data_IF_151484789520
#
_entry.id   IF_151484789520
#
_cell.length_a   1.000
_cell.length_b   1.000
_cell.length_c   1.000
_cell.angle_alpha   90.00
_cell.angle_beta   90.00
_cell.angle_gamma   90.00
#
_symmetry.space_group_name_H-M   'P 1'
#
loop_
_entity.id
_entity.type
_entity.pdbx_description
1 polymer ?
#
# COMPACT_ATOMS: atom_id res chain seq x y z
N UNK A 1 -0.61 -7.75 10.04
CA UNK A 1 -0.43 -6.70 10.38
C UNK A 1 -1.06 -5.73 8.73
N UNK A 2 -1.85 -4.46 9.17
CA UNK A 2 -2.52 -4.09 7.81
C UNK A 2 -1.74 -3.27 7.28
N UNK A 3 -0.95 -3.53 7.10
CA UNK A 3 0.14 -2.19 6.26
C UNK A 3 0.82 -3.30 5.15
N UNK A 4 0.84 -2.78 3.86
CA UNK A 4 1.57 -3.61 2.37
C UNK A 4 2.54 -2.29 2.00
N UNK A 5 3.64 -3.37 1.95
CA UNK A 5 4.41 -2.45 0.89
C UNK A 5 4.50 -3.14 -0.63
N UNK A 6 3.61 -3.61 -1.53
CA UNK A 6 3.71 -4.49 -2.27
C UNK A 6 3.81 -2.96 -3.61
N UNK A 7 2.85 -1.57 -3.13
CA UNK A 7 3.56 -0.74 -4.59
C UNK A 7 4.77 -0.10 -4.02
N UNK A 8 5.81 0.08 -3.24
CA UNK A 8 6.64 0.10 -3.31
C UNK A 8 7.43 -1.03 -4.53
N UNK A 9 7.16 -2.00 -4.27
CA UNK A 9 7.99 -2.57 -5.32
C UNK A 9 7.74 -2.80 -6.95
N UNK A 10 6.24 -2.76 -6.81
CA UNK A 10 5.87 -2.61 -8.10
C UNK A 10 6.48 -1.22 -9.05
N UNK A 11 7.02 0.03 -8.48
CA UNK A 11 7.36 1.37 -8.36
C UNK A 11 8.59 1.12 -8.47
N UNK A 12 9.50 0.13 -7.92
CA UNK A 12 10.67 -0.03 -8.25
C UNK A 12 10.82 -0.92 -9.15
N UNK A 13 10.09 -2.19 -9.57
CA UNK A 13 10.03 -2.83 -10.81
C UNK A 13 10.05 -1.74 -12.09
N UNK A 14 9.37 -0.91 -11.88
CA UNK A 14 8.61 0.46 -13.32
C UNK A 14 10.14 1.02 -13.36
N UNK A 15 10.75 1.41 -12.48
CA UNK A 15 11.64 2.21 -12.33
C UNK A 15 13.56 1.52 -12.49
N UNK A 16 13.42 0.24 -12.67
CA UNK A 16 14.46 -0.78 -13.07
C UNK A 16 15.17 -0.79 -11.48
N UNK A 17 14.54 -0.90 -10.48
CA UNK A 17 15.73 -0.58 -9.20
C UNK A 17 15.38 -1.75 -8.68
N UNK A 18 16.42 -2.26 -7.80
CA UNK A 18 16.39 -3.76 -7.55
C UNK A 18 16.56 -3.25 -5.54
N UNK A 19 16.59 -4.47 -5.50
CA UNK A 19 16.63 -4.59 -3.69
C UNK A 19 18.09 -4.23 -2.61
N UNK A 20 18.91 -4.42 -3.94
CA UNK A 20 20.53 -4.16 -3.31
C UNK A 20 20.52 -2.87 -3.58
N UNK A 21 20.02 -1.98 -4.94
CA UNK A 21 20.22 -0.54 -4.93
C UNK A 21 19.76 0.52 -3.71
N UNK A 22 18.41 -0.07 -3.14
CA UNK A 22 18.51 0.39 -1.77
C UNK A 22 19.75 -0.34 -0.67
N UNK A 23 19.98 -1.01 -0.73
CA UNK A 23 21.73 -0.97 0.15
C UNK A 23 22.48 0.27 -0.34
N UNK A 24 22.74 0.10 -1.64
CA UNK A 24 23.82 0.95 -2.35
C UNK A 24 22.75 2.73 -1.61
N UNK A 25 22.10 2.96 -1.56
CA UNK A 25 21.27 3.96 -0.98
C UNK A 25 21.20 4.20 0.17
N UNK A 26 21.78 3.43 1.30
CA UNK A 26 21.92 3.79 2.66
C UNK A 26 20.83 3.33 3.53
N UNK A 27 19.82 2.37 2.68
CA UNK A 27 19.20 1.69 3.94
C UNK A 27 19.69 -0.28 4.45
N UNK A 28 19.72 0.21 5.37
CA UNK A 28 20.11 -1.14 6.06
C UNK A 28 19.71 -2.65 5.70
N UNK A 29 19.83 -3.76 5.96
CA UNK A 29 19.54 -5.09 5.67
C UNK A 29 18.47 -4.75 6.60
N UNK A 30 18.20 -4.67 7.89
CA UNK A 30 17.56 -4.58 8.69
C UNK A 30 15.82 -4.17 7.83
N UNK A 31 15.95 -2.53 7.74
CA UNK A 31 14.76 -1.91 7.43
C UNK A 31 14.51 -3.17 6.01
N UNK A 32 15.39 -3.40 4.61
CA UNK A 32 14.84 -3.90 3.75
C UNK A 32 14.32 -5.35 4.22
N UNK A 33 14.74 -6.01 5.03
CA UNK A 33 13.75 -7.44 5.20
C UNK A 33 12.28 -6.52 6.20
N UNK A 34 12.13 -5.53 7.18
CA UNK A 34 11.13 -4.93 7.51
C UNK A 34 10.18 -4.72 6.48
N UNK A 35 10.30 -4.02 5.10
CA UNK A 35 9.94 -3.82 4.54
C UNK A 35 9.18 -5.16 3.21
N UNK A 36 10.16 -5.91 3.28
CA UNK A 36 9.96 -7.37 2.57
C UNK A 36 8.84 -8.36 3.26
N UNK A 37 8.93 -8.52 4.94
CA UNK A 37 7.84 -8.82 5.65
C UNK A 37 6.54 -8.02 5.80
N UNK A 38 6.50 -6.81 5.38
CA UNK A 38 5.45 -6.12 5.73
C UNK A 38 5.13 -5.22 7.00
N UNK A 39 6.33 -5.22 7.98
CA UNK A 39 6.83 -4.30 9.14
C UNK A 39 6.71 -2.76 9.04
N UNK A 40 6.53 -2.45 10.70
CA UNK A 40 6.43 -0.89 10.70
C UNK A 40 7.78 -0.50 10.52
N UNK A 41 7.99 0.20 9.69
CA UNK A 41 9.06 1.11 9.88
C UNK A 41 8.49 2.64 10.01
N UNK A 42 10.10 3.36 10.66
CA UNK A 42 9.83 4.89 10.86
C UNK A 42 9.40 5.66 9.75
N UNK A 43 8.80 6.65 10.21
CA UNK A 43 9.04 7.81 9.35
C UNK A 43 9.55 8.50 8.21
N UNK A 44 10.67 8.94 9.07
CA UNK A 44 11.67 8.94 8.35
C UNK A 44 12.26 7.97 7.14
N UNK A 45 12.10 6.67 7.07
CA UNK A 45 12.25 5.91 6.59
C UNK A 45 11.42 6.16 5.27
N UNK A 46 10.33 5.93 5.69
CA UNK A 46 9.34 6.48 4.28
C UNK A 46 9.29 7.70 3.62
N UNK A 47 9.59 8.90 4.09
CA UNK A 47 10.22 9.93 3.55
C UNK A 47 11.57 10.14 2.80
N UNK A 48 12.37 9.00 3.07
CA UNK A 48 14.07 9.15 2.38
C UNK A 48 13.59 8.17 1.35
N UNK A 49 12.91 7.10 1.46
CA UNK A 49 12.70 6.29 -0.06
C UNK A 49 11.21 7.01 -0.58
N UNK A 50 10.67 7.85 -0.50
CA UNK A 50 10.10 8.60 -1.62
C UNK A 50 10.62 9.98 -1.67
N UNK A 51 11.85 10.39 -1.27
CA UNK A 51 12.86 10.88 -2.02
C UNK A 51 13.24 10.60 -2.96
N UNK A 52 14.07 9.42 -2.79
CA UNK A 52 15.20 8.62 -3.76
C UNK A 52 14.26 7.98 -4.95
N UNK A 53 12.84 7.83 -4.66
CA UNK A 53 12.22 7.54 -5.66
C UNK A 53 10.94 8.66 -6.51
N UNK A 54 10.96 9.57 -6.16
CA UNK A 54 10.50 11.08 -6.46
C UNK A 54 9.08 10.33 -6.53
N UNK A 55 8.44 9.86 -5.14
CA UNK A 55 6.66 9.76 -5.24
C UNK A 55 6.43 10.43 -3.88
N UNK A 56 5.16 9.67 -3.58
CA UNK A 56 4.17 10.44 -2.50
C UNK A 56 4.73 9.18 -1.53
N UNK A 57 4.57 9.30 0.11
CA UNK A 57 3.83 8.18 0.74
C UNK A 57 2.62 6.95 0.40
N UNK A 58 2.06 7.37 -0.19
CA UNK A 58 0.67 6.48 -0.72
C UNK A 58 1.19 6.03 -1.66
N UNK A 59 1.92 6.40 -2.55
CA UNK A 59 2.74 5.33 -3.70
C UNK A 59 3.31 4.50 -3.56
N UNK A 60 3.68 4.12 -2.24
CA UNK A 60 4.94 3.10 -1.64
C UNK A 60 4.19 1.94 -0.45
N UNK A 61 3.60 2.57 0.06
CA UNK A 61 2.77 1.75 1.19
C UNK A 61 1.21 1.78 1.11
N UNK A 62 0.52 1.09 1.55
CA UNK A 62 -1.23 1.46 2.05
C UNK A 62 -1.48 -0.07 3.15
N UNK A 63 -3.25 0.64 3.80
CA UNK A 63 -3.47 0.08 4.74
C UNK A 63 -3.99 -1.38 4.43
N UNK A 64 -4.00 -2.44 4.76
CA UNK A 64 -4.75 -3.53 4.15
C UNK A 64 -5.45 -4.19 5.35
N UNK A 65 -6.54 -4.04 4.91
CA UNK A 65 -7.42 -4.82 6.11
C UNK A 65 -7.55 -6.32 5.72
N UNK A 66 -8.19 -7.16 6.58
CA UNK A 66 -8.32 -8.59 6.54
C UNK A 66 -8.48 -9.62 4.92
N UNK A 67 -9.01 -9.05 4.18
CA UNK A 67 -9.84 -8.84 3.01
C UNK A 67 -9.12 -8.57 1.75
N UNK A 68 -7.39 -7.62 2.29
CA UNK A 68 -6.87 -7.06 1.39
C UNK A 68 -7.34 -6.27 0.70
N UNK A 69 -8.41 -5.54 0.85
CA UNK A 69 -8.87 -4.27 0.91
C UNK A 69 -8.52 -2.89 1.67
N UNK A 70 -8.76 -2.12 0.82
CA UNK A 70 -8.63 -0.53 1.45
C UNK A 70 -9.82 -0.12 2.02
N UNK A 71 -10.54 0.19 3.03
CA UNK A 71 -12.29 0.44 3.12
C UNK A 71 -12.12 2.03 2.71
N UNK A 72 -10.99 2.73 2.69
CA UNK A 72 -10.54 4.28 2.67
C UNK A 72 -10.44 4.98 1.38
N UNK A 73 -10.18 3.78 0.65
CA UNK A 73 -10.73 4.62 -0.95
C UNK A 73 -11.48 3.47 -1.83
N UNK A 74 -12.41 3.69 -2.47
CA UNK A 74 -13.41 2.67 -3.63
C UNK A 74 -12.93 2.29 -4.89
N UNK A 75 -12.37 0.73 -4.64
CA UNK A 75 -11.45 0.41 -5.50
C UNK A 75 -12.35 0.62 -6.62
N UNK A 76 -12.08 0.46 -8.14
CA UNK A 76 -13.55 0.41 -9.21
C UNK A 76 -14.00 -1.25 -8.95
N UNK A 77 -13.81 -1.91 -8.16
CA UNK A 77 -14.40 -3.14 -8.05
C UNK A 77 -15.34 -3.14 -6.96
N UNK A 78 -14.06 -2.19 -5.45
CA UNK A 78 -15.40 -1.61 -4.56
C UNK A 78 -16.40 -0.92 -4.38
N UNK A 79 -16.51 0.10 -5.38
CA UNK A 79 -17.75 0.80 -5.65
C UNK A 79 -18.38 0.23 -6.29
N UNK A 80 -18.28 -1.31 -7.13
CA UNK A 80 -19.40 -1.83 -7.75
C UNK A 80 -20.08 -2.44 -6.48
N UNK A 81 -19.25 -3.09 -5.89
CA UNK A 81 -19.58 -4.01 -4.34
C UNK A 81 -20.28 -2.99 -3.24
N UNK A 82 -20.08 -1.92 -3.31
CA UNK A 82 -20.87 -0.96 -2.15
C UNK A 82 -22.50 -0.45 -2.79
N UNK A 83 -22.44 -0.36 -4.48
CA UNK A 83 -23.75 -0.31 -4.93
C UNK A 83 -24.72 -1.35 -5.08
N UNK A 84 -23.78 -2.50 -5.05
CA UNK A 84 -24.34 -3.60 -4.72
C UNK A 84 -24.90 -4.21 -3.23
N UNK A 85 -24.50 -3.49 -2.70
CA UNK A 85 -24.76 -3.31 -1.16
C UNK A 85 -25.53 -2.53 -0.71
N UNK A 86 -25.69 -1.52 -1.01
CA UNK A 86 -26.48 -0.25 -0.99
C UNK A 86 -28.05 -0.03 -1.45
N UNK A 87 -27.89 -0.74 -2.74
CA UNK A 87 -28.67 -1.47 -3.38
C UNK A 87 -29.91 -2.36 -2.58
N UNK A 88 -28.87 -3.41 -2.30
CA UNK A 88 -29.59 -4.22 -1.12
C UNK A 88 -30.11 -4.32 0.10
N UNK A 89 -29.83 -3.15 0.62
CA UNK A 89 -30.24 -2.47 1.48
C UNK A 89 -31.72 -1.48 1.50
N UNK A 90 -31.31 -0.81 0.46
CA UNK A 90 -33.03 0.03 0.35
C UNK A 90 -34.02 -0.88 -0.26
N UNK A 91 -33.68 -1.93 -0.44
CA UNK A 91 -34.98 -2.85 -0.79
C UNK A 91 -35.42 -2.97 0.83
N UNK A 92 -34.95 -2.95 1.99
CA UNK A 92 -35.73 -3.40 3.25
C UNK A 92 -36.52 -2.41 3.52
N UNK A 93 -36.50 -1.23 3.39
CA UNK A 93 -37.13 -0.20 4.32
C UNK A 93 -38.42 0.47 3.67
N UNK A 94 -38.87 -0.22 2.86
CA UNK A 94 -40.50 0.12 2.19
C UNK A 94 -41.58 -1.61 2.70
N UNK A 95 -41.32 -1.67 3.89
CA UNK A 95 -42.26 -2.60 4.89
C UNK A 95 -43.40 -2.08 5.95
#
# INVERSE_FOLDING_TARGET
MPISYRKLFELMEKKGIKKADLRKMGFSPTIIDRLVKNHNVNTSTIIKLAEILQCQPGDIMERVDSDGFTHLVPTMKGARKLQEIEESQGAKREE
#
